data_IF_010563539426
#
_entry.id   IF_010563539426
#
_cell.length_a   1.000
_cell.length_b   1.000
_cell.length_c   1.000
_cell.angle_alpha   90.00
_cell.angle_beta   90.00
_cell.angle_gamma   90.00
#
_symmetry.space_group_name_H-M   'P 1'
#
loop_
_entity.id
_entity.type
_entity.pdbx_description
1 polymer ?
#
# COMPACT_ATOMS: atom_id res chain seq x y z
N UNK A 1 -46.56 -6.81 -29.41
CA UNK A 1 -44.86 -7.01 -28.78
C UNK A 1 -44.48 -6.02 -28.77
N UNK A 2 -43.94 -5.63 -27.63
CA UNK A 2 -43.29 -4.27 -27.38
C UNK A 2 -42.27 -4.69 -26.77
N UNK A 3 -41.09 -4.24 -27.71
CA UNK A 3 -39.77 -4.56 -27.48
C UNK A 3 -39.31 -3.12 -26.70
N UNK A 4 -38.91 -3.59 -25.38
CA UNK A 4 -38.09 -2.71 -24.54
C UNK A 4 -36.81 -2.17 -24.60
N UNK A 5 -36.68 -1.24 -25.06
CA UNK A 5 -34.96 -1.03 -25.18
C UNK A 5 -34.46 -0.22 -23.87
N UNK A 6 -33.64 -1.49 -23.11
CA UNK A 6 -32.60 -1.01 -22.20
C UNK A 6 -32.43 0.32 -22.32
N UNK A 7 -32.26 1.46 -21.99
CA UNK A 7 -31.61 2.30 -21.74
C UNK A 7 -30.22 2.10 -21.03
N UNK A 8 -28.95 1.79 -21.17
CA UNK A 8 -28.01 1.47 -20.30
C UNK A 8 -27.63 3.15 -20.23
N UNK A 9 -28.21 3.38 -18.63
CA UNK A 9 -26.99 4.95 -18.32
C UNK A 9 -25.56 4.08 -18.47
N UNK A 10 -24.54 5.72 -18.76
CA UNK A 10 -23.07 5.55 -19.06
C UNK A 10 -22.99 5.17 -17.10
N UNK A 11 -21.82 4.48 -17.70
CA UNK A 11 -21.15 4.26 -15.64
C UNK A 11 -20.73 5.58 -15.97
N UNK A 12 -20.67 6.59 -14.86
CA UNK A 12 -20.43 7.67 -14.57
C UNK A 12 -18.89 6.99 -13.94
N UNK A 13 -17.45 7.95 -14.96
CA UNK A 13 -16.43 7.55 -14.76
C UNK A 13 -16.57 8.76 -13.67
N UNK A 14 -15.38 7.67 -12.53
CA UNK A 14 -15.00 8.82 -11.29
C UNK A 14 -13.88 9.43 -11.68
N UNK A 15 -14.59 10.95 -11.39
CA UNK A 15 -13.45 11.68 -11.69
C UNK A 15 -11.91 10.92 -11.09
N UNK A 16 -11.20 11.20 -12.06
CA UNK A 16 -9.50 10.89 -11.42
C UNK A 16 -9.20 12.37 -9.96
N UNK A 17 -9.23 12.24 -8.94
CA UNK A 17 -7.66 12.97 -8.15
C UNK A 17 -6.68 13.04 -8.29
N UNK A 18 -6.02 14.24 -8.46
CA UNK A 18 -4.58 14.70 -8.40
C UNK A 18 -3.72 15.38 -7.63
N UNK A 19 -2.76 14.40 -7.11
CA UNK A 19 -1.87 14.91 -6.60
C UNK A 19 -1.09 16.00 -6.39
N UNK A 20 -1.20 17.26 -6.02
CA UNK A 20 -0.55 18.41 -6.07
C UNK A 20 0.54 18.78 -4.89
N UNK A 21 1.29 19.78 -5.15
CA UNK A 21 1.84 20.63 -4.34
C UNK A 21 2.08 21.59 -4.96
N UNK A 22 2.46 22.95 -3.91
CA UNK A 22 2.88 24.16 -4.67
C UNK A 22 3.90 24.82 -5.09
N UNK A 23 4.98 23.49 -5.19
CA UNK A 23 6.11 23.68 -6.47
C UNK A 23 6.71 22.30 -6.88
N UNK A 24 7.41 22.27 -7.84
CA UNK A 24 7.92 21.18 -8.41
C UNK A 24 9.31 21.48 -8.31
N UNK A 25 10.27 20.22 -8.55
CA UNK A 25 9.79 18.86 -8.26
C UNK A 25 9.40 18.95 -6.44
N UNK A 26 9.09 17.92 -6.36
CA UNK A 26 8.66 17.87 -4.74
C UNK A 26 9.02 16.61 -3.85
N UNK A 27 9.19 16.20 -3.15
CA UNK A 27 9.36 14.91 -2.66
C UNK A 27 7.88 14.86 -1.57
N UNK A 28 7.45 13.33 -1.35
CA UNK A 28 6.21 13.65 -0.79
C UNK A 28 6.90 12.27 0.16
N UNK A 29 6.76 12.15 1.72
CA UNK A 29 7.08 11.43 2.33
C UNK A 29 5.37 10.79 3.18
N UNK A 30 5.24 9.97 3.41
CA UNK A 30 4.34 9.29 4.37
C UNK A 30 4.41 8.77 5.54
N UNK A 31 4.23 9.47 6.68
CA UNK A 31 4.93 8.72 8.06
C UNK A 31 4.00 7.89 8.43
N UNK A 32 4.13 7.18 8.59
CA UNK A 32 2.91 6.34 9.57
C UNK A 32 2.30 6.35 10.69
N UNK A 33 1.38 6.42 11.24
CA UNK A 33 0.71 6.50 12.30
C UNK A 33 0.07 5.37 13.13
N UNK A 34 0.83 4.51 14.27
CA UNK A 34 0.89 3.04 14.32
C UNK A 34 1.30 2.25 13.53
N UNK A 35 1.64 1.15 13.64
CA UNK A 35 1.89 -0.02 12.79
C UNK A 35 1.09 -0.49 11.37
N UNK A 36 1.97 -0.95 10.33
CA UNK A 36 1.48 -1.33 9.22
C UNK A 36 0.85 -2.58 9.16
N UNK A 37 -0.38 -3.16 9.28
CA UNK A 37 -0.41 -4.96 9.20
C UNK A 37 0.04 -5.28 7.98
N UNK A 38 -0.09 -6.81 8.05
CA UNK A 38 -0.18 -7.87 6.40
C UNK A 38 -0.90 -8.58 7.44
N UNK A 39 -2.30 -8.60 7.27
CA UNK A 39 -3.27 -10.03 7.87
C UNK A 39 -3.27 -11.39 6.69
N UNK A 40 -2.73 -12.11 6.92
CA UNK A 40 -2.26 -13.45 5.80
C UNK A 40 -3.30 -14.62 6.35
N UNK A 41 -4.24 -14.36 5.32
CA UNK A 41 -5.66 -15.65 5.23
C UNK A 41 -6.86 -14.72 5.14
N UNK A 42 -8.19 -15.77 5.19
CA UNK A 42 -8.96 -15.77 5.24
C UNK A 42 -9.57 -15.45 6.73
N UNK A 43 -9.16 -15.97 7.39
CA UNK A 43 -9.02 -15.42 9.01
C UNK A 43 -7.80 -15.43 9.62
N UNK A 44 -6.86 -14.36 10.04
CA UNK A 44 -5.49 -14.41 10.16
C UNK A 44 -4.92 -15.28 10.44
N UNK A 45 -4.36 -16.09 9.49
CA UNK A 45 -3.70 -16.69 10.23
C UNK A 45 -2.08 -16.37 11.20
N UNK A 46 -1.80 -15.53 10.09
CA UNK A 46 -0.76 -14.83 10.89
C UNK A 46 -1.13 -13.25 10.45
N UNK A 47 -0.53 -12.66 11.21
CA UNK A 47 -0.70 -10.87 11.33
C UNK A 47 0.96 -10.58 11.46
N UNK A 48 0.97 -9.86 10.35
CA UNK A 48 2.65 -9.36 10.39
C UNK A 48 3.03 -7.64 10.66
N UNK A 49 3.46 -7.32 11.76
CA UNK A 49 3.39 -5.61 11.93
C UNK A 49 5.01 -5.31 11.60
N UNK A 50 4.40 -4.46 10.91
CA UNK A 50 5.87 -3.19 10.68
C UNK A 50 5.77 -2.04 10.69
N UNK A 51 7.09 -1.18 11.80
CA UNK A 51 6.94 0.32 10.77
C UNK A 51 7.06 0.38 9.73
N UNK A 52 6.31 1.03 8.81
CA UNK A 52 6.57 1.76 7.39
C UNK A 52 7.05 2.91 7.20
N UNK A 53 7.40 3.85 6.18
CA UNK A 53 7.12 4.96 5.19
C UNK A 53 7.07 4.61 3.63
N UNK A 54 6.29 5.99 3.67
CA UNK A 54 6.02 5.65 1.77
C UNK A 54 6.82 7.34 0.77
N UNK A 55 7.41 6.98 0.15
CA UNK A 55 8.19 7.67 -0.50
C UNK A 55 8.07 8.09 -1.73
N UNK A 56 8.04 8.94 -2.28
CA UNK A 56 7.68 10.11 -3.60
C UNK A 56 8.43 10.45 -4.12
N UNK A 57 8.39 10.87 -5.08
CA UNK A 57 9.00 12.04 -6.00
C UNK A 57 8.06 12.70 -6.86
N UNK A 58 7.65 13.65 -6.68
CA UNK A 58 6.61 14.74 -7.67
C UNK A 58 7.11 15.34 -8.41
N UNK A 59 7.20 15.53 -10.54
CA UNK A 59 7.54 16.76 -11.13
C UNK A 59 6.67 17.01 -11.80
N UNK A 60 5.21 17.32 -11.15
CA UNK A 60 4.04 17.44 -11.64
C UNK A 60 2.83 17.14 -11.15
N UNK A 61 1.75 17.76 -11.05
CA UNK A 61 0.79 17.16 -10.86
C UNK A 61 0.52 15.61 -11.21
N UNK A 62 -0.12 14.71 -10.63
CA UNK A 62 0.02 13.48 -11.16
C UNK A 62 -0.71 12.30 -10.88
N UNK A 63 -1.36 11.74 -11.06
CA UNK A 63 -2.14 10.54 -11.08
C UNK A 63 -1.91 9.11 -12.32
N UNK A 64 -1.73 8.17 -11.92
CA UNK A 64 -1.56 7.69 -10.19
C UNK A 64 -0.08 7.80 -9.81
N UNK A 65 0.14 8.17 -8.36
CA UNK A 65 1.91 8.46 -8.02
C UNK A 65 2.03 7.02 -7.69
N UNK A 66 3.67 7.20 -7.61
CA UNK A 66 3.99 6.06 -7.00
C UNK A 66 5.05 6.17 -6.15
N UNK A 67 4.91 5.23 -5.15
CA UNK A 67 5.82 5.12 -3.69
C UNK A 67 6.07 4.18 -3.41
N UNK A 68 7.26 4.20 -3.45
CA UNK A 68 8.05 3.47 -2.51
C UNK A 68 8.88 2.85 -1.02
N UNK A 69 7.71 1.93 -0.59
CA UNK A 69 7.48 1.64 0.81
C UNK A 69 8.61 1.25 1.30
N UNK A 70 9.02 1.77 2.61
CA UNK A 70 10.03 0.99 3.95
C UNK A 70 9.44 0.37 4.88
N UNK A 71 9.92 -1.21 4.99
CA UNK A 71 9.73 -1.52 6.00
C UNK A 71 10.89 -2.17 6.72
N UNK A 72 10.10 -1.91 8.16
CA UNK A 72 11.62 -1.91 9.28
C UNK A 72 10.62 -2.44 10.70
N UNK A 73 11.37 -3.27 11.49
CA UNK A 73 11.44 -3.91 12.58
C UNK A 73 9.63 -4.94 12.47
N UNK A 74 9.82 -5.58 11.98
CA UNK A 74 8.68 -6.46 11.61
C UNK A 74 8.47 -7.58 12.18
N UNK A 75 7.37 -7.96 12.89
CA UNK A 75 7.11 -9.24 13.86
C UNK A 75 6.04 -9.59 13.58
N UNK A 76 5.68 -10.89 13.30
CA UNK A 76 4.28 -11.90 13.18
C UNK A 76 3.72 -12.49 14.46
N UNK A 77 2.45 -12.50 14.50
CA UNK A 77 1.63 -13.24 15.40
C UNK A 77 0.96 -14.27 14.70
N UNK A 78 0.62 -15.36 15.50
CA UNK A 78 0.51 -16.09 16.62
C UNK A 78 1.53 -16.19 16.61
N UNK A 79 2.54 -16.44 18.47
CA UNK A 79 3.49 -17.46 18.76
C UNK A 79 4.51 -16.85 19.66
N UNK A 80 3.98 -15.46 19.91
CA UNK A 80 5.00 -14.27 20.12
C UNK A 80 5.78 -13.67 18.79
N UNK A 81 6.22 -12.52 19.46
CA UNK A 81 6.86 -11.27 18.33
C UNK A 81 8.03 -12.16 17.44
N UNK A 82 7.51 -13.27 16.77
CA UNK A 82 8.81 -13.74 15.54
C UNK A 82 9.25 -12.65 14.49
N UNK A 83 10.55 -12.84 14.38
CA UNK A 83 11.24 -12.06 13.35
C UNK A 83 10.59 -12.23 12.02
N UNK A 84 10.36 -11.03 11.36
CA UNK A 84 9.85 -10.88 9.95
C UNK A 84 10.97 -10.24 9.20
N UNK A 85 10.98 -10.62 7.81
CA UNK A 85 11.39 -9.83 6.73
C UNK A 85 10.81 -9.63 5.66
N UNK A 86 10.74 -8.12 5.35
CA UNK A 86 9.98 -7.65 3.73
C UNK A 86 11.17 -7.08 3.15
N UNK A 87 11.14 -7.82 2.00
CA UNK A 87 12.10 -7.74 0.75
C UNK A 87 11.40 -7.07 -0.55
N UNK A 88 11.66 -5.76 -0.93
CA UNK A 88 10.41 -5.43 -1.93
C UNK A 88 11.32 -6.01 -3.18
N UNK A 89 12.28 -6.03 -3.23
CA UNK A 89 13.08 -6.51 -4.89
C UNK A 89 13.05 -5.73 -6.05
N UNK A 90 12.24 -4.63 -5.63
CA UNK A 90 12.56 -3.08 -6.76
C UNK A 90 10.80 -3.53 -6.96
N UNK A 91 10.03 -3.90 -6.10
CA UNK A 91 8.48 -3.50 -6.62
C UNK A 91 8.34 -2.08 -5.58
N UNK A 92 7.22 -1.12 -6.08
CA UNK A 92 6.15 -0.30 -5.89
C UNK A 92 5.19 -0.35 -6.16
N UNK A 93 4.65 0.49 -4.71
CA UNK A 93 3.35 0.99 -4.94
C UNK A 93 2.56 1.80 -5.89
N UNK A 94 1.54 1.56 -6.92
CA UNK A 94 1.03 2.56 -7.57
C UNK A 94 0.14 3.06 -6.99
N UNK A 95 -0.26 4.43 -6.64
CA UNK A 95 -1.59 4.64 -5.60
C UNK A 95 -2.19 5.67 -6.70
N UNK A 96 -3.43 5.31 -7.29
CA UNK A 96 -4.37 6.22 -7.76
C UNK A 96 -5.60 7.13 -6.88
N UNK A 97 -5.74 8.07 -6.94
CA UNK A 97 -6.60 9.23 -6.27
C UNK A 97 -8.26 9.28 -6.98
N UNK A 98 -9.37 9.00 -6.08
CA UNK A 98 -10.43 8.45 -7.60
C UNK A 98 -11.49 9.60 -6.56
N UNK A 99 -12.04 10.68 -7.23
CA UNK A 99 -12.53 12.28 -6.58
C UNK A 99 -14.01 11.32 -6.15
N UNK A 100 -14.85 12.22 -5.00
CA UNK A 100 -16.24 11.80 -4.75
C UNK A 100 -16.77 12.66 -5.94
N UNK A 101 -17.48 12.26 -7.04
CA UNK A 101 -18.49 12.77 -7.72
C UNK A 101 -19.43 13.81 -7.51
N UNK A 102 -19.17 14.92 -6.58
CA UNK A 102 -19.68 15.73 -5.63
C UNK A 102 -18.74 16.95 -6.24
N UNK A 103 -19.59 18.03 -6.85
CA UNK A 103 -19.13 19.01 -7.09
C UNK A 103 -18.69 20.61 -5.84
N UNK A 104 -18.46 19.88 -4.71
CA UNK A 104 -17.90 20.34 -3.80
C UNK A 104 -16.27 20.26 -3.85
N UNK A 105 -15.72 21.83 -4.13
CA UNK A 105 -14.58 21.82 -4.35
C UNK A 105 -13.94 22.62 -2.80
N UNK A 106 -12.61 22.24 -2.43
CA UNK A 106 -11.88 20.74 -2.64
C UNK A 106 -12.88 20.09 -1.92
N UNK A 107 -12.49 18.53 -2.54
CA UNK A 107 -12.89 17.73 -2.45
C UNK A 107 -11.92 17.33 -0.56
N UNK A 108 -12.57 16.92 0.27
CA UNK A 108 -12.44 17.38 1.13
C UNK A 108 -11.69 15.26 1.68
N UNK A 109 -12.50 14.47 1.22
CA UNK A 109 -12.25 12.95 1.30
C UNK A 109 -12.45 12.07 0.02
N UNK A 110 -11.60 11.28 -0.55
CA UNK A 110 -11.78 10.53 -1.72
C UNK A 110 -11.31 8.84 -1.48
N UNK A 111 -11.54 8.26 -2.23
CA UNK A 111 -11.36 6.50 -2.61
C UNK A 111 -9.80 6.85 -3.25
N UNK A 112 -9.11 5.55 -2.94
CA UNK A 112 -7.57 5.45 -3.45
C UNK A 112 -7.80 4.22 -3.80
N UNK A 113 -7.13 4.04 -5.37
CA UNK A 113 -7.05 2.25 -5.37
C UNK A 113 -5.44 2.10 -5.89
N UNK A 114 -4.95 0.83 -5.28
CA UNK A 114 -3.47 0.40 -5.29
C UNK A 114 -2.71 -0.70 -6.46
N UNK A 115 -1.70 -0.58 -6.48
CA UNK A 115 -1.32 -1.43 -7.93
C UNK A 115 0.04 -1.92 -6.99
N UNK A 116 0.25 -3.00 -7.29
CA UNK A 116 1.75 -3.30 -7.03
C UNK A 116 2.43 -3.20 -8.36
N UNK A 117 3.46 -3.00 -8.45
CA UNK A 117 4.29 -3.08 -9.88
C UNK A 117 5.95 -3.13 -9.69
N UNK A 118 6.37 -4.55 -10.08
CA UNK A 118 7.60 -4.97 -9.78
C UNK A 118 8.20 -5.02 -11.36
N UNK A 119 9.41 -5.05 -10.90
CA UNK A 119 10.62 -6.08 -12.51
C UNK A 119 9.82 -7.34 -12.65
N UNK A 120 10.17 -7.47 -13.75
CA UNK A 120 9.90 -8.83 -14.44
C UNK A 120 10.88 -9.76 -13.71
N UNK A 121 9.75 -10.78 -13.30
CA UNK A 121 10.22 -12.15 -12.18
C UNK A 121 10.29 -11.33 -11.10
N UNK A 122 10.05 -10.46 -10.30
CA UNK A 122 10.09 -10.31 -9.01
C UNK A 122 9.25 -9.54 -8.29
N UNK A 123 8.90 -10.08 -6.70
CA UNK A 123 7.77 -10.02 -6.23
C UNK A 123 8.47 -9.82 -5.05
N UNK A 124 7.24 -8.56 -4.17
CA UNK A 124 7.34 -8.40 -2.59
C UNK A 124 7.32 -9.92 -2.01
N UNK A 125 8.54 -10.10 -1.36
CA UNK A 125 8.95 -11.45 -0.37
C UNK A 125 8.68 -11.24 1.50
N UNK A 126 7.62 -11.63 2.03
CA UNK A 126 7.71 -11.39 3.30
C UNK A 126 8.20 -13.29 4.28
N UNK A 127 9.10 -12.69 4.58
CA UNK A 127 10.07 -14.10 5.17
C UNK A 127 9.51 -14.14 7.03
N UNK A 128 8.93 -15.02 7.64
CA UNK A 128 8.81 -15.47 9.09
C UNK A 128 9.43 -16.43 9.37
N UNK A 129 9.99 -16.27 10.54
CA UNK A 129 11.31 -17.33 11.34
C UNK A 129 10.27 -17.32 12.43
N UNK A 130 11.18 -19.17 12.90
CA UNK A 130 10.56 -19.39 13.93
C UNK A 130 10.68 -18.71 15.35
N UNK A 131 12.05 -17.98 15.23
CA UNK A 131 12.72 -17.12 16.71
C UNK A 131 14.21 -16.43 15.98
N UNK A 132 14.81 -15.49 16.63
CA UNK A 132 15.66 -14.73 16.16
C UNK A 132 17.32 -15.78 16.04
N UNK A 133 17.52 -16.85 16.03
CA UNK A 133 18.48 -17.78 15.52
C UNK A 133 18.11 -17.92 13.99
N UNK A 134 16.98 -18.62 13.46
CA UNK A 134 16.53 -18.76 12.53
C UNK A 134 16.33 -17.57 11.46
N UNK A 135 16.24 -16.95 12.08
CA UNK A 135 16.72 -15.24 11.39
C UNK A 135 17.83 -14.91 10.84
N UNK A 136 18.63 -15.25 12.13
CA UNK A 136 20.24 -14.92 11.62
C UNK A 136 20.64 -16.15 11.15
N UNK A 137 20.07 -17.00 10.90
CA UNK A 137 20.26 -18.17 9.70
C UNK A 137 19.91 -18.06 8.59
N UNK A 138 18.97 -16.75 8.25
CA UNK A 138 18.03 -16.91 7.19
C UNK A 138 17.42 -18.31 6.44
N UNK A 139 16.83 -18.72 7.88
CA UNK A 139 15.91 -20.12 7.12
C UNK A 139 14.68 -19.81 7.90
N UNK A 140 13.79 -19.17 7.02
CA UNK A 140 12.34 -19.40 6.90
C UNK A 140 11.25 -20.50 7.24
N UNK A 141 10.11 -20.28 8.19
CA UNK A 141 9.40 -21.28 8.26
C UNK A 141 8.26 -21.04 7.03
N UNK A 142 7.90 -19.58 6.95
CA UNK A 142 6.65 -19.27 5.98
C UNK A 142 7.33 -18.43 4.82
N UNK A 143 7.11 -18.68 3.56
CA UNK A 143 7.94 -17.13 2.89
C UNK A 143 6.14 -16.77 2.06
N UNK A 144 5.78 -15.19 1.78
CA UNK A 144 4.55 -15.10 1.47
C UNK A 144 5.03 -14.37 0.03
N UNK A 145 4.91 -14.48 -1.04
CA UNK A 145 5.23 -13.93 -2.30
C UNK A 145 3.99 -13.27 -2.97
N UNK A 146 4.10 -11.43 -3.06
CA UNK A 146 3.06 -10.56 -3.34
C UNK A 146 3.64 -10.14 -5.12
N UNK A 147 3.07 -10.90 -5.78
CA UNK A 147 3.44 -10.57 -7.82
C UNK A 147 2.59 -9.11 -7.94
N UNK A 148 3.21 -8.71 -9.24
CA UNK A 148 2.51 -7.68 -9.64
C UNK A 148 0.82 -7.69 -10.02
N UNK A 149 0.12 -6.69 -9.01
CA UNK A 149 -1.16 -7.01 -9.38
C UNK A 149 -2.19 -5.81 -9.44
N UNK A 150 -3.09 -5.33 -9.58
CA UNK A 150 -4.10 -4.28 -9.40
C UNK A 150 -4.44 -3.94 -10.45
N UNK A 151 -5.58 -3.10 -10.92
CA UNK A 151 -5.74 -1.93 -9.57
C UNK A 151 -6.63 -2.20 -8.25
N UNK A 152 -6.82 -2.33 -7.53
CA UNK A 152 -7.52 -2.70 -6.24
C UNK A 152 -7.80 -1.41 -5.70
N UNK A 153 -8.93 -1.74 -4.72
CA UNK A 153 -9.43 -0.76 -3.52
C UNK A 153 -8.36 -0.38 -2.44
N UNK A 154 -7.92 0.22 -2.46
CA UNK A 154 -6.81 0.39 -1.26
C UNK A 154 -7.32 1.16 -0.04
N UNK A 155 -8.14 2.29 0.07
CA UNK A 155 -9.11 2.60 0.90
C UNK A 155 -9.32 4.00 0.67
N UNK A 156 -9.36 4.67 1.93
CA UNK A 156 -9.90 6.17 1.97
C UNK A 156 -8.43 7.70 2.26
N UNK A 157 -8.68 8.69 1.85
CA UNK A 157 -7.43 9.50 1.83
C UNK A 157 -9.11 10.82 2.00
N UNK A 158 -8.06 11.71 3.14
CA UNK A 158 -8.69 12.96 3.62
C UNK A 158 -7.60 14.23 3.47
N UNK A 159 -7.72 15.05 2.67
CA UNK A 159 -7.40 16.73 3.13
C UNK A 159 -7.17 17.36 4.49
N UNK A 160 -5.98 17.60 4.71
CA UNK A 160 -6.05 18.16 6.10
C UNK A 160 -5.59 19.99 5.60
N UNK A 161 -6.90 20.82 6.63
CA UNK A 161 -6.26 21.97 6.34
C UNK A 161 -6.47 23.04 7.17
N UNK A 162 -5.62 21.90 8.28
CA UNK A 162 -5.25 22.80 9.62
C UNK A 162 -3.36 23.10 9.39
N UNK A 163 -3.32 24.47 8.92
CA UNK A 163 -1.93 24.80 9.09
C UNK A 163 -1.20 24.46 8.09
N UNK A 164 -0.51 23.58 7.50
CA UNK A 164 0.28 23.42 6.13
C UNK A 164 -0.88 22.08 5.66
N UNK A 165 -1.29 22.07 5.07
CA UNK A 165 -1.71 20.89 3.76
C UNK A 165 -1.32 19.70 4.02
N UNK A 166 -2.01 18.93 4.59
CA UNK A 166 -1.48 17.41 4.20
C UNK A 166 -2.45 16.28 3.91
N UNK A 167 -2.42 15.28 3.74
CA UNK A 167 -3.42 13.74 3.58
C UNK A 167 -2.46 13.03 4.18
N UNK A 168 -4.29 12.92 4.74
CA UNK A 168 -4.59 11.74 5.66
C UNK A 168 -4.66 10.24 4.77
N UNK A 169 -4.28 9.47 4.97
CA UNK A 169 -4.66 7.99 4.00
C UNK A 169 -4.55 6.78 5.02
N UNK A 170 -5.99 6.43 4.71
CA UNK A 170 -6.11 5.17 5.62
C UNK A 170 -6.21 4.09 4.55
N UNK A 171 -5.09 2.77 4.66
CA UNK A 171 -4.81 2.25 3.22
C UNK A 171 -6.23 0.88 4.06
N UNK A 172 -6.76 0.15 3.14
CA UNK A 172 -7.47 -1.28 3.61
C UNK A 172 -7.33 -1.75 1.87
N UNK A 173 -6.10 -2.40 1.81
CA UNK A 173 -6.14 -2.56 0.44
C UNK A 173 -5.43 -4.78 0.38
N UNK A 174 -6.76 -5.26 -0.53
CA UNK A 174 -6.73 -6.49 -0.50
C UNK A 174 -5.79 -6.90 -1.52
N UNK A 175 -4.90 -8.30 -1.54
CA UNK A 175 -4.33 -8.34 -2.88
C UNK A 175 -4.00 -10.25 -2.56
N UNK A 176 -3.42 -10.67 -3.38
CA UNK A 176 -3.15 -12.22 -3.45
C UNK A 176 -1.64 -12.45 -2.96
N UNK A 177 -1.34 -13.25 -2.67
CA UNK A 177 0.21 -13.76 -1.90
C UNK A 177 0.06 -15.54 -2.64
N UNK A 178 1.12 -15.77 -2.57
CA UNK A 178 1.12 -16.75 -3.17
C UNK A 178 2.22 -17.60 -1.72
N UNK A 179 1.97 -18.60 -0.82
CA UNK A 179 2.60 -19.46 0.40
C UNK A 179 3.32 -20.19 0.06
N UNK A 180 4.80 -20.33 0.15
CA UNK A 180 5.53 -21.69 0.18
C UNK A 180 5.65 -21.76 1.73
N UNK A 181 5.76 -22.74 2.13
CA UNK A 181 6.27 -23.58 3.22
C UNK A 181 7.89 -23.22 3.60
N UNK A 182 8.73 -23.14 4.32
CA UNK A 182 9.86 -23.29 4.60
C UNK A 182 10.23 -24.47 5.81
N UNK A 183 11.45 -24.06 6.40
CA UNK A 183 11.87 -25.08 7.37
C UNK A 183 10.83 -25.81 8.64
N UNK A 184 10.76 -26.19 9.27
CA UNK A 184 9.57 -26.78 10.11
C UNK A 184 8.35 -27.22 9.84
N UNK A 185 8.08 -27.81 8.76
CA UNK A 185 6.46 -27.60 8.46
C UNK A 185 5.34 -26.89 8.93
N UNK A 186 5.91 -25.60 9.37
CA UNK A 186 4.70 -24.65 9.77
C UNK A 186 3.63 -24.45 8.76
N UNK A 187 2.14 -24.63 9.11
CA UNK A 187 1.07 -24.10 8.44
C UNK A 187 0.95 -22.72 8.38
N UNK A 188 1.27 -22.42 6.66
CA UNK A 188 1.59 -21.36 6.03
C UNK A 188 0.21 -20.65 5.68
N UNK A 189 -1.02 -21.15 5.64
CA UNK A 189 -2.30 -20.95 5.50
C UNK A 189 -2.54 -20.40 3.63
N UNK A 190 -1.95 -21.55 2.90
CA UNK A 190 -1.89 -21.38 1.78
C UNK A 190 -2.80 -22.70 0.96
N UNK A 191 -3.65 -21.90 -0.08
CA UNK A 191 -5.03 -23.20 -1.09
C UNK A 191 -3.57 -23.94 -1.00
N UNK A 192 -3.92 -25.59 -0.53
CA UNK A 192 -3.02 -26.55 -0.63
C UNK A 192 -2.68 -27.28 -2.40
N UNK A 193 -3.48 -26.78 -3.27
CA UNK A 193 -2.68 -27.15 -4.54
C UNK A 193 -1.92 -25.56 -4.88
N UNK A 194 -2.84 -24.69 -5.49
CA UNK A 194 -1.86 -23.46 -5.65
C UNK A 194 -0.88 -22.39 -4.92
N UNK A 195 -1.13 -22.82 -3.35
CA UNK A 195 -0.27 -21.99 -2.61
C UNK A 195 -1.09 -20.75 -2.74
N UNK A 196 -2.38 -20.52 -3.16
CA UNK A 196 -2.72 -18.75 -3.30
C UNK A 196 -3.60 -18.40 -1.82
N UNK A 197 -3.57 -17.23 -1.33
CA UNK A 197 -4.13 -16.97 -0.37
C UNK A 197 -4.32 -15.67 -0.06
N UNK A 198 -5.54 -14.62 -0.22
CA UNK A 198 -5.63 -13.04 0.09
C UNK A 198 -4.12 -12.40 1.47
N UNK A 199 -4.20 -11.25 1.03
CA UNK A 199 -3.03 -10.61 1.99
C UNK A 199 -4.01 -9.16 2.14
N UNK A 200 -3.94 -9.07 3.60
CA UNK A 200 -4.72 -7.49 3.46
C UNK A 200 -4.22 -7.00 4.05
N UNK A 201 -3.17 -5.47 3.51
CA UNK A 201 -2.51 -4.73 3.69
C UNK A 201 -3.22 -3.29 4.34
N UNK A 202 -2.97 -3.18 5.78
CA UNK A 202 -3.73 -1.95 6.34
C UNK A 202 -2.80 -1.12 6.92
N UNK A 203 -3.14 0.90 7.09
CA UNK A 203 -2.73 1.37 8.23
C UNK A 203 -2.94 2.48 7.74
N UNK A 204 -2.52 3.71 8.58
CA UNK A 204 -2.76 4.76 8.31
C UNK A 204 -1.10 6.02 8.46
N UNK A 205 -1.33 6.98 7.30
CA UNK A 205 -0.02 7.56 7.07
C UNK A 205 -1.02 8.85 6.95
N UNK A 206 -0.05 9.65 7.48
CA UNK A 206 -0.20 11.25 6.90
C UNK A 206 1.11 11.77 5.87
N UNK A 207 0.68 11.89 4.61
CA UNK A 207 1.09 12.43 3.38
C UNK A 207 1.43 14.06 3.23
N UNK A 208 2.86 14.13 3.90
CA UNK A 208 3.48 15.35 3.41
C UNK A 208 4.40 16.27 2.15
N UNK A 209 4.27 16.91 1.66
CA UNK A 209 5.09 17.64 0.69
C UNK A 209 6.27 18.34 1.47
N UNK A 210 7.31 18.32 0.46
CA UNK A 210 8.46 19.11 0.74
C UNK A 210 8.74 19.59 -0.61
N UNK A 211 9.94 20.62 -0.81
CA UNK A 211 10.79 20.81 -1.70
C UNK A 211 11.78 19.80 -1.73
N UNK A 212 11.85 19.50 -2.78
CA UNK A 212 13.25 19.21 -3.50
C UNK A 212 14.68 19.68 -3.59
N UNK A 213 15.58 19.18 -2.75
CA UNK A 213 16.66 19.97 -2.92
C UNK A 213 17.90 19.20 -3.87
N UNK A 214 17.46 18.73 -4.77
CA UNK A 214 18.29 17.51 -4.95
C UNK A 214 18.81 16.59 -4.41
N UNK A 215 17.07 15.49 -3.97
CA UNK A 215 17.23 14.47 -3.51
C UNK A 215 17.11 14.12 -1.91
N UNK A 216 16.91 15.72 -1.45
CA UNK A 216 16.63 16.15 0.30
C UNK A 216 15.99 16.84 0.46
N UNK A 217 14.73 16.36 1.65
CA UNK A 217 13.69 16.84 1.97
C UNK A 217 14.10 18.41 2.39
N UNK A 218 13.48 19.85 2.12
CA UNK A 218 13.77 20.67 2.58
C UNK A 218 12.33 21.54 3.13
N UNK A 219 12.11 22.31 3.02
CA UNK A 219 10.93 22.88 3.62
C UNK A 219 9.57 22.43 3.10
N UNK A 220 8.86 21.96 4.34
CA UNK A 220 7.50 21.50 4.40
C UNK A 220 6.78 22.29 3.01
N UNK A 221 5.88 21.65 1.99
CA UNK A 221 4.79 22.65 1.17
C UNK A 221 3.47 22.10 1.27
N UNK A 222 2.19 23.09 0.49
CA UNK A 222 1.20 22.40 0.79
C UNK A 222 1.50 21.08 -0.44
N UNK A 223 0.48 20.03 0.27
CA UNK A 223 0.19 18.78 -0.02
C UNK A 223 -1.98 18.70 -0.30
N UNK A 224 -2.10 18.59 -1.42
CA UNK A 224 -3.60 17.75 -1.76
C UNK A 224 -4.04 17.23 -2.67
N UNK A 225 -5.09 16.82 -2.60
CA UNK A 225 -5.68 15.38 -3.86
C UNK A 225 -7.00 16.70 -4.69
N UNK A 226 -6.59 17.43 -5.53
CA UNK A 226 -7.35 18.23 -6.47
C UNK A 226 -8.39 17.48 -6.96
#
# INVERSE_FOLDING_TARGET
MATMVAVMAPAAQAETGVLTTAGFPSIVTGQQLGGVTFDVGNAPIRTVTCASNLDATLFGPTDPVTFTPTYSGCTSEPGGATPVTVTLNGCDYTVGFGRPGTTQQPATTGTMHASINCPAGQVIEIHVYANAFAHAMNVSTCTYDIGPQGPVTAGIYHNTFAGIPDVDATINAKFTARSTIGFGGAVCGGDPVTGHLPITLTGNYTLRGFVDNGGVEGGQIPLDVG
#
